data_IF_184990405832
#
_entry.id   IF_184990405832
#
_cell.length_a   1.000
_cell.length_b   1.000
_cell.length_c   1.000
_cell.angle_alpha   90.00
_cell.angle_beta   90.00
_cell.angle_gamma   90.00
#
_symmetry.space_group_name_H-M   'P 1'
#
loop_
_entity.id
_entity.type
_entity.pdbx_description
1 polymer ?
#
# COMPACT_ATOMS: atom_id res chain seq x y z
N UNK A 1 -14.47 -7.20 -12.57
CA UNK A 1 -14.97 -8.01 -11.39
C UNK A 1 -16.15 -6.76 -10.49
N UNK A 2 -16.90 -7.19 -10.34
CA UNK A 2 -18.00 -6.27 -9.70
C UNK A 2 -17.99 -6.49 -8.49
N UNK A 3 -17.98 -5.60 -7.15
CA UNK A 3 -18.43 -5.85 -5.92
C UNK A 3 -19.48 -6.31 -5.36
N UNK A 4 -19.55 -7.26 -4.63
CA UNK A 4 -20.58 -8.13 -3.72
C UNK A 4 -21.06 -7.09 -3.12
N UNK A 5 -22.64 -6.73 -2.58
CA UNK A 5 -23.27 -5.92 -1.78
C UNK A 5 -22.80 -6.05 -0.59
N UNK A 6 -21.83 -6.81 0.32
CA UNK A 6 -21.37 -6.38 1.43
C UNK A 6 -20.22 -5.65 1.34
N UNK A 7 -19.36 -6.04 0.40
CA UNK A 7 -18.14 -5.04 -0.23
C UNK A 7 -18.45 -3.63 -0.51
N UNK A 8 -19.78 -3.34 -1.31
CA UNK A 8 -20.26 -2.20 -1.34
C UNK A 8 -19.87 -1.38 0.08
N UNK A 9 -20.92 -1.77 1.15
CA UNK A 9 -21.10 -1.24 2.23
C UNK A 9 -19.76 -1.16 2.87
N UNK A 10 -19.17 -2.15 3.35
CA UNK A 10 -18.12 -2.20 3.24
C UNK A 10 -17.24 -0.63 3.10
N UNK A 11 -17.43 -0.74 1.70
CA UNK A 11 -16.55 0.53 1.10
C UNK A 11 -17.11 1.64 1.53
N UNK A 12 -18.27 1.89 1.74
CA UNK A 12 -19.24 2.70 1.85
C UNK A 12 -19.31 3.23 3.52
N UNK A 13 -19.05 2.40 4.53
CA UNK A 13 -18.53 2.52 5.60
C UNK A 13 -17.24 3.38 5.92
N UNK A 14 -16.35 2.81 4.99
CA UNK A 14 -14.92 3.17 5.35
C UNK A 14 -14.93 4.60 4.61
N UNK A 15 -15.58 4.90 3.54
CA UNK A 15 -15.70 6.03 3.10
C UNK A 15 -16.42 7.07 3.88
N UNK A 16 -17.33 6.61 4.42
CA UNK A 16 -17.95 7.51 5.68
C UNK A 16 -17.52 8.22 6.76
N UNK A 17 -16.76 7.08 7.31
CA UNK A 17 -16.03 7.58 8.28
C UNK A 17 -14.74 8.16 8.11
N UNK A 18 -13.81 7.95 6.97
CA UNK A 18 -12.43 8.48 6.68
C UNK A 18 -12.89 9.93 6.09
N UNK A 19 -14.03 10.50 5.52
CA UNK A 19 -14.60 11.82 5.32
C UNK A 19 -14.99 12.48 6.54
N UNK A 20 -14.83 11.88 7.77
CA UNK A 20 -15.40 12.47 9.07
C UNK A 20 -13.57 12.68 9.83
N UNK A 21 -13.12 11.59 9.58
CA UNK A 21 -11.99 11.55 10.78
C UNK A 21 -10.86 11.77 10.09
N UNK A 22 -10.69 11.53 8.78
CA UNK A 22 -9.61 11.71 7.89
C UNK A 22 -9.29 13.01 6.90
N UNK A 23 -9.90 14.10 7.61
CA UNK A 23 -9.65 15.24 6.68
C UNK A 23 -8.28 16.03 6.11
N UNK A 24 -8.32 16.81 5.32
CA UNK A 24 -7.05 17.56 5.03
C UNK A 24 -6.39 18.13 6.16
N UNK A 25 -7.76 18.28 7.16
CA UNK A 25 -6.94 19.17 8.22
C UNK A 25 -5.85 18.15 9.39
N UNK A 26 -6.65 16.63 9.22
CA UNK A 26 -5.97 15.78 10.25
C UNK A 26 -4.29 15.61 9.36
N UNK A 27 -4.51 14.65 7.91
CA UNK A 27 -3.35 15.29 7.39
C UNK A 27 -2.63 15.53 7.26
N UNK A 28 -2.76 17.41 7.02
CA UNK A 28 -1.82 18.69 7.49
C UNK A 28 -1.33 18.68 8.62
N UNK A 29 -1.74 18.38 9.83
CA UNK A 29 -1.27 18.52 11.18
C UNK A 29 -0.51 17.33 11.03
N UNK A 30 -0.61 16.11 10.48
CA UNK A 30 0.37 15.05 11.07
C UNK A 30 2.00 15.40 9.91
N UNK A 31 1.64 16.13 9.06
CA UNK A 31 2.46 16.39 7.94
C UNK A 31 3.72 17.86 8.90
N UNK A 32 2.62 18.65 9.57
CA UNK A 32 3.82 19.72 10.90
C UNK A 32 3.58 19.44 11.90
N UNK A 33 3.64 17.62 12.81
CA UNK A 33 3.98 17.49 13.31
C UNK A 33 4.43 16.22 13.36
N UNK A 34 5.22 15.26 12.93
CA UNK A 34 5.87 14.27 12.83
C UNK A 34 5.56 13.28 13.13
N UNK A 35 6.16 13.82 14.64
CA UNK A 35 6.49 13.82 16.04
C UNK A 35 5.20 13.15 17.05
N UNK A 36 4.15 13.68 16.69
CA UNK A 36 2.54 13.49 17.49
C UNK A 36 2.48 12.03 17.08
N UNK A 37 2.38 11.26 18.51
CA UNK A 37 2.13 9.99 17.92
C UNK A 37 0.67 9.91 17.91
N UNK A 38 0.41 9.60 17.16
CA UNK A 38 -1.72 9.40 16.42
C UNK A 38 -1.77 7.90 16.80
N UNK A 39 -2.50 7.72 17.90
CA UNK A 39 -3.08 6.08 17.61
C UNK A 39 -4.73 6.19 17.76
N UNK A 40 -5.00 7.43 17.90
CA UNK A 40 -6.44 7.88 17.63
C UNK A 40 -7.43 6.89 16.60
N UNK A 41 -7.04 7.28 15.34
CA UNK A 41 -7.56 6.64 14.08
C UNK A 41 -7.13 5.51 14.21
N UNK A 42 -6.44 4.40 14.68
CA UNK A 42 -6.37 3.59 14.82
C UNK A 42 -7.26 2.69 15.67
N UNK A 43 -7.34 3.56 16.88
CA UNK A 43 -8.40 2.96 17.84
C UNK A 43 -9.67 3.27 17.59
N UNK A 44 -9.89 4.40 17.15
CA UNK A 44 -11.67 4.66 16.03
C UNK A 44 -11.94 3.86 15.25
N UNK A 45 -10.97 2.85 14.38
CA UNK A 45 -11.05 2.41 13.44
C UNK A 45 -11.13 0.63 14.14
N UNK A 46 -10.52 0.29 15.21
CA UNK A 46 -10.87 -0.44 16.02
C UNK A 46 -12.29 -0.68 16.46
N UNK A 47 -12.90 0.51 16.73
CA UNK A 47 -14.21 0.76 17.64
C UNK A 47 -15.09 0.25 16.02
N UNK A 48 -14.66 0.60 14.74
CA UNK A 48 -15.94 -0.01 13.75
C UNK A 48 -15.87 -1.52 13.48
N UNK A 49 -15.38 -2.30 14.56
CA UNK A 49 -14.94 -4.12 14.47
C UNK A 49 -14.01 -4.44 13.36
N UNK A 50 -13.32 -3.45 12.74
CA UNK A 50 -12.41 -3.76 11.17
C UNK A 50 -11.12 -4.82 12.20
N UNK A 51 -11.07 -5.01 12.96
CA UNK A 51 -9.60 -5.40 13.71
C UNK A 51 -10.81 -6.96 13.46
N UNK A 52 -11.92 -7.20 14.37
CA UNK A 52 -12.50 -8.01 14.44
C UNK A 52 -13.05 -9.04 13.33
N UNK A 53 -13.15 -7.99 12.04
CA UNK A 53 -13.27 -8.13 10.42
C UNK A 53 -12.60 -8.77 9.39
N UNK A 54 -11.37 -8.85 10.26
CA UNK A 54 -9.68 -9.34 9.49
C UNK A 54 -9.61 -10.13 10.22
N UNK A 55 -9.37 -10.32 11.25
CA UNK A 55 -8.24 -11.06 12.09
C UNK A 55 -8.99 -11.88 13.17
N UNK A 56 -8.63 -13.62 12.98
CA UNK A 56 -8.67 -14.55 13.69
C UNK A 56 -9.25 -15.43 12.60
N UNK A 57 -9.99 -16.96 12.91
CA UNK A 57 -10.03 -17.90 11.96
C UNK A 57 -11.18 -17.37 11.02
N UNK A 58 -12.33 -17.20 11.68
CA UNK A 58 -13.75 -16.99 11.31
C UNK A 58 -14.10 -15.56 10.85
N UNK A 59 -12.91 -14.87 10.41
CA UNK A 59 -13.00 -12.95 10.19
C UNK A 59 -13.46 -13.25 8.64
N UNK A 60 -14.56 -12.67 8.23
CA UNK A 60 -15.11 -12.34 7.03
C UNK A 60 -14.06 -11.88 5.82
N UNK A 61 -13.89 -10.67 6.49
CA UNK A 61 -12.66 -10.25 5.36
C UNK A 61 -11.27 -11.04 5.10
N UNK A 62 -11.21 -10.62 4.08
CA UNK A 62 -9.81 -11.61 3.35
C UNK A 62 -9.36 -10.56 2.69
N UNK A 63 -8.50 -10.79 1.09
CA UNK A 63 -7.64 -9.72 0.63
C UNK A 63 -8.61 -9.11 -0.53
N UNK A 64 -9.74 -9.68 -0.53
CA UNK A 64 -10.56 -8.44 -1.24
C UNK A 64 -11.00 -6.95 -0.64
N UNK A 65 -11.26 -7.69 0.65
CA UNK A 65 -11.93 -6.67 1.13
C UNK A 65 -10.73 -5.57 2.22
N UNK A 66 -9.51 -6.35 1.88
CA UNK A 66 -7.99 -5.62 2.44
C UNK A 66 -7.85 -4.51 1.01
N UNK A 67 -8.20 -5.38 -0.11
CA UNK A 67 -8.00 -3.89 -1.41
C UNK A 67 -8.93 -3.31 -1.25
N UNK A 68 -10.49 -3.39 -0.63
CA UNK A 68 -11.20 -2.04 -0.88
C UNK A 68 -10.82 -1.06 0.69
N UNK A 69 -10.27 -1.55 1.40
CA UNK A 69 -9.78 -0.27 2.64
C UNK A 69 -8.43 0.05 2.20
N UNK A 70 -7.26 -0.48 1.42
CA UNK A 70 -6.91 0.13 1.25
C UNK A 70 -6.89 1.18 0.14
N UNK A 71 -7.75 1.34 -0.89
CA UNK A 71 -8.28 1.88 -1.88
C UNK A 71 -8.89 3.34 -1.35
N UNK A 72 -9.39 2.79 0.39
CA UNK A 72 -9.99 4.00 1.15
C UNK A 72 -8.73 4.90 1.49
N UNK A 73 -8.00 3.65 1.70
CA UNK A 73 -6.77 4.97 2.60
C UNK A 73 -6.03 5.61 1.79
N UNK A 74 -5.76 4.76 0.53
CA UNK A 74 -5.45 5.93 -0.65
C UNK A 74 -5.64 7.02 -1.06
N UNK A 75 -7.39 7.14 -1.03
CA UNK A 75 -8.17 8.11 -1.39
C UNK A 75 -7.92 9.62 -0.37
N UNK A 76 -8.01 9.26 0.96
CA UNK A 76 -7.78 9.79 2.10
C UNK A 76 -6.70 9.73 2.67
N UNK A 77 -5.58 9.66 1.78
CA UNK A 77 -3.61 10.00 2.38
C UNK A 77 -3.87 9.55 4.05
N UNK A 78 -4.48 8.11 4.13
CA UNK A 78 -3.96 7.79 5.49
C UNK A 78 -2.69 8.05 6.08
N UNK A 79 -2.55 8.66 7.03
CA UNK A 79 -0.79 8.47 7.09
C UNK A 79 -0.27 7.19 8.47
N UNK A 80 -1.53 6.45 8.59
CA UNK A 80 -1.23 4.98 9.59
C UNK A 80 -1.26 3.68 8.80
N UNK A 81 -0.54 2.79 9.28
CA UNK A 81 -0.05 1.58 8.73
C UNK A 81 -1.50 0.42 8.89
N UNK A 82 -2.53 1.06 9.00
CA UNK A 82 -3.92 0.18 8.81
C UNK A 82 -4.09 -0.54 8.29
N UNK A 83 -3.81 -0.35 6.35
CA UNK A 83 -3.70 -2.09 6.12
C UNK A 83 -2.52 -2.67 5.83
N UNK A 84 -1.19 -2.59 6.50
CA UNK A 84 -0.08 -3.24 6.15
C UNK A 84 -0.30 -3.96 7.70
N UNK A 85 -0.85 -3.39 8.71
CA UNK A 85 -1.21 -3.89 10.27
C UNK A 85 -1.87 -5.34 9.62
N UNK A 86 -3.44 -5.19 9.50
CA UNK A 86 -4.32 -5.80 9.50
C UNK A 86 -4.08 -7.09 7.92
N UNK A 87 -2.76 -6.75 7.32
CA UNK A 87 -2.34 -7.68 6.37
C UNK A 87 -1.47 -8.81 6.82
N UNK A 88 -0.95 -8.10 7.85
CA UNK A 88 0.64 -9.12 8.72
C UNK A 88 -0.41 -9.96 9.41
N UNK A 89 -1.42 -9.26 10.73
CA UNK A 89 -2.16 -9.87 12.12
C UNK A 89 -3.38 -10.64 11.11
N UNK A 90 -4.36 -10.25 10.14
CA UNK A 90 -5.26 -10.93 10.25
C UNK A 90 -5.69 -11.79 8.52
N UNK A 91 -4.94 -11.08 7.62
CA UNK A 91 -5.34 -11.69 6.42
C UNK A 91 -3.94 -12.41 5.62
N UNK A 92 -2.77 -12.66 5.79
CA UNK A 92 -2.02 -13.45 5.75
C UNK A 92 -1.75 -14.66 5.98
N UNK A 93 -1.92 -14.59 7.73
CA UNK A 93 -2.06 -15.87 8.84
C UNK A 93 -2.93 -16.90 8.10
N UNK A 94 -4.04 -16.39 7.35
CA UNK A 94 -5.14 -17.23 6.72
C UNK A 94 -4.88 -18.04 5.46
N UNK A 95 -3.90 -17.61 4.57
CA UNK A 95 -3.41 -17.71 3.22
C UNK A 95 -2.31 -18.55 2.91
N UNK A 96 -2.04 -19.35 4.35
CA UNK A 96 -0.72 -20.11 4.31
C UNK A 96 -1.28 -21.80 5.03
N UNK A 97 -0.47 -22.33 5.12
CA UNK A 97 -0.86 -23.56 6.22
C UNK A 97 -0.30 -23.41 7.26
N UNK A 98 -1.34 -24.35 8.44
CA UNK A 98 -1.99 -24.32 9.86
C UNK A 98 -0.79 -24.17 10.61
N UNK A 99 0.45 -24.73 10.41
CA UNK A 99 1.41 -25.06 11.11
C UNK A 99 2.66 -23.43 10.76
N UNK A 100 2.66 -23.43 9.58
CA UNK A 100 3.28 -21.93 9.22
C UNK A 100 2.43 -20.65 9.98
N UNK A 101 1.28 -20.26 9.86
CA UNK A 101 0.29 -19.69 10.55
C UNK A 101 0.61 -19.65 11.54
N UNK A 102 0.60 -20.99 12.71
CA UNK A 102 0.80 -20.76 13.78
C UNK A 102 2.31 -20.10 14.76
N UNK A 103 2.95 -20.71 13.64
CA UNK A 103 4.39 -20.43 13.64
C UNK A 103 4.60 -18.76 13.55
N UNK A 104 4.13 -18.56 12.59
CA UNK A 104 3.85 -16.45 12.23
C UNK A 104 3.57 -16.00 13.31
N UNK A 105 2.32 -16.32 13.34
CA UNK A 105 1.43 -15.84 14.54
C UNK A 105 2.31 -15.72 15.95
N UNK A 106 2.84 -16.77 16.03
CA UNK A 106 3.43 -16.56 17.36
C UNK A 106 4.42 -15.58 17.60
N UNK A 107 5.22 -15.47 16.34
CA UNK A 107 6.17 -14.64 16.21
C UNK A 107 5.66 -13.23 16.27
N UNK A 108 4.79 -12.58 15.70
CA UNK A 108 4.25 -11.63 15.86
C UNK A 108 3.98 -11.05 17.72
N UNK A 109 3.90 -12.13 18.38
CA UNK A 109 3.44 -11.80 20.05
C UNK A 109 2.15 -10.60 19.86
N UNK A 110 1.49 -10.67 18.71
CA UNK A 110 0.78 -9.13 19.01
C UNK A 110 1.01 -8.18 18.60
N UNK A 111 1.98 -7.59 18.14
CA UNK A 111 3.01 -6.67 18.47
C UNK A 111 2.55 -6.40 17.25
N UNK A 112 2.31 -4.27 17.15
CA UNK A 112 2.44 -3.52 15.93
C UNK A 112 3.30 -3.99 14.49
N UNK A 113 3.00 -4.03 13.22
CA UNK A 113 3.93 -4.53 12.11
C UNK A 113 4.16 -3.77 11.14
N UNK A 114 5.39 -3.32 10.40
CA UNK A 114 5.78 -2.80 9.49
C UNK A 114 6.16 -3.42 8.74
N UNK A 115 6.22 -3.34 7.43
CA UNK A 115 6.82 -4.08 5.84
C UNK A 115 7.23 -2.84 5.35
N UNK A 116 8.89 -4.17 4.73
CA UNK A 116 9.86 -2.99 4.16
C UNK A 116 8.96 -3.45 2.90
N UNK A 117 9.00 -2.12 1.69
CA UNK A 117 9.10 -2.93 -0.03
C UNK A 117 10.05 -3.91 -0.19
N UNK A 118 10.34 -5.10 -1.05
CA UNK A 118 11.53 -5.39 -1.21
C UNK A 118 12.56 -4.84 -2.18
N UNK A 119 12.26 -4.12 -2.91
CA UNK A 119 13.55 -3.30 -3.55
C UNK A 119 14.12 -1.83 -2.35
N UNK A 120 13.81 -2.05 -1.14
CA UNK A 120 14.41 -0.86 -0.05
C UNK A 120 15.14 -2.02 0.98
N UNK A 121 15.25 -3.44 0.89
CA UNK A 121 15.79 -4.10 1.52
C UNK A 121 17.04 -4.77 0.38
N UNK A 122 18.42 -4.94 1.51
CA UNK A 122 19.64 -5.07 0.94
C UNK A 122 20.25 -5.91 2.11
N UNK A 123 19.40 -7.29 2.68
CA UNK A 123 19.66 -8.18 3.42
C UNK A 123 20.03 -9.31 3.25
N UNK A 124 21.16 -9.90 3.82
CA UNK A 124 21.89 -11.25 3.91
C UNK A 124 21.32 -12.31 5.30
N UNK A 125 21.09 -12.79 4.86
CA UNK A 125 21.18 -14.23 5.78
C UNK A 125 22.37 -14.58 6.29
N UNK A 126 22.47 -15.58 7.34
CA UNK A 126 23.55 -16.90 7.57
C UNK A 126 22.47 -18.11 6.96
N UNK A 127 23.34 -19.21 6.77
CA UNK A 127 23.43 -20.37 6.20
C UNK A 127 22.12 -21.22 6.41
N UNK A 128 21.64 -20.59 7.73
CA UNK A 128 20.54 -21.09 8.74
C UNK A 128 19.05 -20.48 8.76
N UNK A 129 19.71 -19.22 8.02
CA UNK A 129 18.58 -18.36 7.56
C UNK A 129 17.86 -17.44 9.32
N UNK A 130 18.56 -17.54 9.91
CA UNK A 130 18.22 -17.59 11.43
C UNK A 130 19.30 -16.07 12.07
N UNK A 131 20.08 -15.40 11.41
CA UNK A 131 20.54 -13.97 11.48
C UNK A 131 20.92 -13.68 10.39
N UNK A 132 20.52 -12.35 10.42
CA UNK A 132 20.30 -11.33 9.25
C UNK A 132 21.34 -10.20 9.67
N UNK A 133 22.13 -9.70 8.06
CA UNK A 133 23.20 -8.35 8.31
C UNK A 133 22.34 -7.55 6.82
N UNK A 134 22.84 -6.34 7.10
CA UNK A 134 22.56 -5.47 5.74
C UNK A 134 21.94 -4.03 6.28
N UNK A 135 21.23 -4.03 5.29
CA UNK A 135 20.29 -2.18 5.44
C UNK A 135 18.66 -2.44 4.62
N UNK A 136 17.93 -1.88 5.36
CA UNK A 136 16.70 -1.46 4.92
C UNK A 136 16.56 -0.03 5.00
N UNK A 137 16.79 0.83 3.38
CA UNK A 137 16.60 2.15 3.20
C UNK A 137 15.67 2.65 3.30
N UNK A 138 14.48 1.82 3.62
CA UNK A 138 13.20 2.63 4.66
C UNK A 138 12.13 1.13 4.47
N UNK A 139 11.41 1.76 5.63
CA UNK A 139 10.02 0.55 5.14
C UNK A 139 8.77 1.63 5.90
N UNK A 140 7.32 1.43 5.33
CA UNK A 140 6.17 1.68 5.79
C UNK A 140 5.90 1.85 7.03
N UNK A 141 5.10 2.48 8.01
CA UNK A 141 5.05 2.35 9.48
C UNK A 141 6.01 1.56 10.33
N UNK A 142 6.98 2.36 10.09
CA UNK A 142 8.11 1.82 10.95
C UNK A 142 8.20 2.44 12.10
N UNK A 143 7.80 4.03 12.34
CA UNK A 143 7.64 4.68 13.35
C UNK A 143 7.09 4.24 14.28
N UNK A 144 5.56 3.17 14.10
CA UNK A 144 4.58 2.93 14.98
C UNK A 144 4.66 1.31 15.48
N UNK A 145 5.41 0.52 14.30
CA UNK A 145 6.23 -0.58 14.52
C UNK A 145 6.88 -0.67 15.65
N UNK A 146 6.61 -2.36 16.07
CA UNK A 146 7.85 -3.01 17.13
C UNK A 146 8.35 -4.12 16.42
N UNK A 147 7.56 -4.58 15.12
CA UNK A 147 8.57 -5.72 14.30
C UNK A 147 8.19 -5.00 12.52
N UNK A 148 9.17 -5.76 12.49
CA UNK A 148 9.28 -5.12 11.03
C UNK A 148 9.77 -6.48 10.04
N UNK A 149 8.57 -6.24 8.77
CA UNK A 149 8.68 -7.80 7.52
C UNK A 149 9.74 -7.12 6.68
N UNK A 150 10.49 -8.08 6.10
CA UNK A 150 11.84 -7.47 5.24
C UNK A 150 12.08 -8.93 4.40
N UNK A 151 11.80 -8.48 2.95
CA UNK A 151 12.64 -9.53 2.20
C UNK A 151 14.50 -9.19 2.45
N UNK A 152 14.92 -11.23 2.47
CA UNK A 152 16.30 -11.23 2.70
C UNK A 152 16.73 -12.36 1.61
N UNK A 153 17.80 -12.57 0.72
CA UNK A 153 18.29 -13.47 0.23
C UNK A 153 18.81 -14.59 0.46
N UNK A 154 18.38 -16.13 0.46
CA UNK A 154 18.62 -16.68 1.68
C UNK A 154 18.89 -18.21 0.45
N UNK A 155 19.88 -17.96 0.27
CA UNK A 155 20.26 -19.45 -0.92
C UNK A 155 20.25 -18.90 -2.26
N UNK A 156 20.59 -17.67 -2.61
CA UNK A 156 19.52 -17.22 -4.00
C UNK A 156 18.29 -17.48 -4.05
N UNK A 157 17.48 -17.28 -3.19
CA UNK A 157 15.84 -17.60 -2.89
C UNK A 157 15.86 -16.15 -1.67
N UNK A 158 14.59 -15.34 -2.63
CA UNK A 158 13.95 -14.30 -1.50
C UNK A 158 13.04 -15.42 -1.08
N UNK A 159 12.94 -14.57 0.41
CA UNK A 159 12.29 -14.64 1.29
C UNK A 159 12.01 -13.58 2.64
N UNK A 160 11.00 -14.04 2.83
CA UNK A 160 10.55 -12.88 4.35
C UNK A 160 11.09 -13.35 5.65
N UNK A 161 11.61 -12.35 6.36
CA UNK A 161 12.13 -12.38 8.00
C UNK A 161 10.65 -11.19 8.78
N UNK A 162 10.97 -11.80 10.02
CA UNK A 162 10.27 -10.93 10.96
C UNK A 162 11.42 -10.57 11.95
N UNK A 163 11.68 -9.23 12.34
CA UNK A 163 12.54 -9.25 13.01
C UNK A 163 11.99 -8.04 14.42
N UNK A 164 12.49 -8.43 15.43
CA UNK A 164 11.84 -6.96 16.56
C UNK A 164 13.14 -5.55 16.27
N UNK A 165 12.58 -4.37 16.41
CA UNK A 165 13.52 -3.41 15.98
C UNK A 165 14.31 -3.07 17.61
N UNK A 166 13.70 -3.59 18.98
CA UNK A 166 14.53 -3.74 20.02
C UNK A 166 15.51 -5.03 20.12
N UNK A 167 15.51 -6.00 19.14
CA UNK A 167 16.67 -7.08 18.93
C UNK A 167 18.41 -6.47 18.67
N UNK A 168 18.75 -7.51 19.31
CA UNK A 168 20.04 -6.80 19.48
C UNK A 168 20.62 -6.89 18.11
N UNK A 169 21.63 -5.93 18.12
CA UNK A 169 22.24 -6.02 16.29
C UNK A 169 21.21 -5.16 15.29
N UNK A 170 20.12 -4.38 15.81
CA UNK A 170 19.44 -3.23 15.32
C UNK A 170 19.57 -2.23 15.39
N UNK A 171 19.99 -1.30 14.70
CA UNK A 171 19.79 0.05 14.39
C UNK A 171 19.03 0.75 13.95
N UNK A 172 17.94 1.77 14.39
CA UNK A 172 16.83 2.59 13.67
C UNK A 172 16.89 4.42 13.21
N UNK A 173 17.06 4.87 12.54
CA UNK A 173 16.68 6.13 11.94
C UNK A 173 15.65 6.56 11.13
N UNK A 174 15.30 8.04 11.37
CA UNK A 174 14.20 8.56 10.47
C UNK A 174 14.83 8.82 8.90
N UNK A 175 13.97 8.36 8.74
CA UNK A 175 14.49 8.22 6.76
C UNK A 175 13.27 9.56 6.29
N UNK A 176 13.65 10.02 5.27
CA UNK A 176 13.50 11.72 4.73
C UNK A 176 11.83 10.68 3.61
N UNK A 177 11.02 10.95 3.39
CA UNK A 177 9.92 10.89 2.09
C UNK A 177 9.62 11.93 1.20
N UNK A 178 9.51 11.31 0.04
CA UNK A 178 8.73 12.33 -0.38
C UNK A 178 7.46 12.48 0.03
N UNK A 179 6.61 11.41 0.35
CA UNK A 179 5.50 11.72 1.10
C UNK A 179 5.84 12.30 2.05
N UNK A 180 4.81 13.39 2.60
CA UNK A 180 4.99 13.82 3.85
C UNK A 180 3.79 13.26 5.09
N UNK A 181 3.04 12.78 3.91
CA UNK A 181 1.67 11.98 5.23
C UNK A 181 2.10 10.93 5.93
N UNK A 182 3.57 10.32 5.60
CA UNK A 182 4.21 9.01 5.88
C UNK A 182 5.03 9.14 6.79
N UNK A 183 5.15 8.30 8.05
CA UNK A 183 6.39 8.16 8.38
C UNK A 183 7.11 7.17 8.16
N UNK A 184 8.51 7.26 7.32
CA UNK A 184 9.19 6.17 7.26
C UNK A 184 10.53 5.97 8.40
N UNK A 185 11.32 4.75 8.15
CA UNK A 185 12.59 4.48 8.97
C UNK A 185 13.37 3.55 8.71
N UNK A 186 14.60 3.40 8.60
CA UNK A 186 15.61 3.32 7.56
C UNK A 186 15.99 2.04 9.30
N UNK A 187 16.49 1.12 8.61
CA UNK A 187 17.28 0.21 9.82
C UNK A 187 18.54 -0.10 9.98
N UNK A 188 19.63 -0.37 10.13
CA UNK A 188 20.43 -1.45 10.14
C UNK A 188 20.65 -2.51 10.99
N UNK A 189 21.28 -3.59 10.12
CA UNK A 189 20.92 -4.92 11.22
C UNK A 189 22.38 -5.31 11.14
N UNK A 190 23.12 -6.47 12.31
CA UNK A 190 24.23 -6.52 12.50
C UNK A 190 24.03 -7.93 13.42
N UNK A 191 23.85 -8.92 12.60
CA UNK A 191 23.64 -10.55 13.11
C UNK A 191 22.53 -10.54 14.30
N UNK A 192 21.62 -9.95 13.42
CA UNK A 192 20.19 -9.73 14.15
C UNK A 192 19.26 -11.10 14.29
N UNK A 193 18.90 -11.42 15.06
CA UNK A 193 17.95 -12.77 14.71
C UNK A 193 16.65 -12.48 14.75
N UNK A 194 15.99 -13.51 14.18
CA UNK A 194 14.89 -13.44 12.95
C UNK A 194 14.37 -14.48 13.08
N UNK A 195 13.13 -14.27 12.60
CA UNK A 195 12.05 -15.43 11.74
C UNK A 195 11.72 -15.40 11.10
N UNK A 196 12.23 -16.44 10.27
CA UNK A 196 12.16 -17.13 9.27
C UNK A 196 11.01 -17.70 8.34
N UNK A 197 9.98 -16.86 7.30
CA UNK A 197 9.03 -17.77 6.26
C UNK A 197 9.54 -18.94 5.92
N UNK A 198 8.88 -19.50 5.32
CA UNK A 198 9.09 -20.62 4.04
C UNK A 198 9.24 -19.82 2.66
N UNK A 199 9.57 -20.52 1.55
CA UNK A 199 9.54 -19.94 0.43
C UNK A 199 8.05 -19.71 -0.33
N UNK A 200 7.43 -20.62 0.08
CA UNK A 200 5.89 -20.78 -0.38
C UNK A 200 5.19 -19.54 0.42
N UNK A 201 5.25 -19.30 1.78
CA UNK A 201 4.80 -18.34 2.44
C UNK A 201 5.21 -17.17 2.32
N UNK A 202 6.23 -16.62 2.00
CA UNK A 202 7.06 -15.37 1.44
C UNK A 202 6.69 -15.10 0.21
N UNK A 203 6.31 -15.91 -0.70
CA UNK A 203 6.07 -15.56 -2.25
C UNK A 203 4.36 -14.97 -1.85
N UNK A 204 3.88 -15.93 -0.82
CA UNK A 204 2.04 -15.38 -1.00
C UNK A 204 2.19 -13.78 -0.25
N UNK A 205 3.18 -13.67 0.66
CA UNK A 205 3.36 -12.25 1.34
C UNK A 205 3.35 -11.26 0.89
N UNK A 206 4.45 -11.70 0.05
CA UNK A 206 4.70 -10.38 -1.18
C UNK A 206 3.70 -9.92 -1.98
N UNK A 207 3.38 -11.23 -2.75
CA UNK A 207 2.03 -10.82 -3.87
C UNK A 207 0.94 -10.28 -3.12
N UNK A 208 0.59 -10.52 -2.03
CA UNK A 208 -0.95 -9.33 -0.81
C UNK A 208 -0.24 -8.36 -0.76
N UNK A 209 1.41 -8.30 -0.67
CA UNK A 209 1.46 -6.94 -0.42
C UNK A 209 1.62 -5.92 -1.91
N UNK A 210 2.14 -6.20 -3.16
CA UNK A 210 2.23 -5.82 -3.83
C UNK A 210 0.24 -5.28 -4.57
N UNK A 211 -0.28 -6.56 -4.01
CA UNK A 211 -2.12 -5.57 -4.41
C UNK A 211 -2.54 -5.16 -3.80
N UNK A 212 -2.30 -5.48 -2.25
CA UNK A 212 -2.50 -3.98 -1.14
C UNK A 212 -1.95 -2.42 -2.15
N UNK A 213 -0.81 -2.79 -2.30
CA UNK A 213 -0.27 -1.29 -3.04
C UNK A 213 -0.12 -0.94 -4.34
N UNK A 214 -0.68 -1.79 -5.33
CA UNK A 214 -1.95 -1.76 -6.21
C UNK A 214 -3.24 -1.11 -6.12
N UNK A 215 -3.95 -1.29 -4.84
CA UNK A 215 -5.34 -0.60 -5.11
C UNK A 215 -5.41 0.29 -3.73
N UNK A 216 -4.06 0.47 -3.18
CA UNK A 216 -3.97 2.30 -2.57
C UNK A 216 -3.56 3.16 -3.42
N UNK A 217 -2.93 2.53 -4.71
CA UNK A 217 -2.52 3.77 -5.96
C UNK A 217 -3.91 3.89 -6.71
N UNK A 218 -5.07 2.90 -6.94
CA UNK A 218 -6.53 3.42 -7.11
C UNK A 218 -6.92 4.02 -6.57
N UNK A 219 -6.66 3.90 -5.40
CA UNK A 219 -7.50 5.06 -4.43
C UNK A 219 -6.96 6.30 -4.21
N UNK A 220 -5.75 6.22 -4.54
CA UNK A 220 -5.01 7.45 -4.64
C UNK A 220 -5.39 8.66 -6.05
N UNK A 221 -5.44 8.10 -7.56
CA UNK A 221 -5.94 7.84 -8.70
C UNK A 221 -7.30 8.48 -8.71
N UNK A 222 -8.13 8.20 -8.44
CA UNK A 222 -9.46 7.80 -8.01
C UNK A 222 -9.79 8.83 -7.71
N UNK A 223 -8.83 9.35 -6.10
CA UNK A 223 -9.81 10.53 -5.20
C UNK A 223 -8.61 12.05 -5.91
N UNK A 224 -7.86 12.14 -6.25
CA UNK A 224 -6.89 12.81 -6.85
C UNK A 224 -8.30 13.48 -8.57
N UNK A 225 -8.68 12.31 -9.22
CA UNK A 225 -9.58 12.56 -10.47
C UNK A 225 -10.80 13.51 -9.65
N UNK A 226 -11.58 13.07 -8.61
CA UNK A 226 -12.83 13.24 -8.13
C UNK A 226 -12.45 14.77 -7.15
N UNK A 227 -11.67 15.26 -6.92
CA UNK A 227 -11.40 16.48 -6.32
C UNK A 227 -11.01 17.36 -7.30
N UNK A 228 -10.34 16.81 -8.66
CA UNK A 228 -9.68 17.32 -9.58
C UNK A 228 -11.43 18.32 -10.58
N UNK A 229 -12.42 17.25 -10.75
CA UNK A 229 -13.32 17.36 -11.03
C UNK A 229 -14.33 18.11 -10.77
N UNK A 230 -14.07 18.21 -9.37
CA UNK A 230 -14.70 19.30 -8.57
C UNK A 230 -14.51 20.77 -9.04
N UNK A 231 -13.40 20.86 -9.00
CA UNK A 231 -13.00 21.71 -9.04
C UNK A 231 -12.74 22.61 -10.41
N UNK A 232 -12.34 22.13 -11.57
CA UNK A 232 -13.13 22.15 -12.74
C UNK A 232 -14.64 22.61 -13.53
N UNK A 233 -15.15 22.10 -12.58
CA UNK A 233 -16.32 22.49 -12.27
C UNK A 233 -16.95 23.77 -12.24
N UNK A 234 -16.01 24.33 -10.83
CA UNK A 234 -16.78 25.68 -10.36
C UNK A 234 -15.51 26.98 -10.91
N UNK A 235 -14.55 26.39 -11.24
CA UNK A 235 -13.17 27.58 -11.34
C UNK A 235 -13.85 27.93 -12.55
N UNK A 236 -13.79 29.14 -12.78
CA UNK A 236 -13.63 30.46 -13.89
C UNK A 236 -12.70 30.79 -14.63
N UNK A 237 -12.57 30.47 -15.73
CA UNK A 237 -11.47 31.32 -16.43
C UNK A 237 -12.11 31.59 -18.08
N UNK A 238 -11.83 33.09 -18.73
CA UNK A 238 -12.19 33.39 -20.06
C UNK A 238 -13.97 33.42 -20.12
N UNK A 239 -14.27 33.41 -18.72
CA UNK A 239 -16.19 33.40 -18.54
C UNK A 239 -16.37 32.27 -18.93
N UNK A 240 -16.14 31.02 -18.28
CA UNK A 240 -16.97 30.13 -18.74
C UNK A 240 -16.00 28.53 -17.48
N UNK A 241 -16.74 28.20 -16.86
CA UNK A 241 -16.24 27.29 -15.82
C UNK A 241 -14.57 26.59 -16.79
N UNK A 242 -13.77 26.31 -16.01
CA UNK A 242 -12.30 25.38 -16.78
C UNK A 242 -12.44 24.33 -17.55
N UNK A 243 -13.70 23.13 -16.64
CA UNK A 243 -14.21 21.70 -16.94
C UNK A 243 -15.17 21.84 -18.31
N UNK A 244 -15.40 23.74 -19.00
CA UNK A 244 -15.94 23.67 -20.32
C UNK A 244 -14.96 23.61 -21.59
N UNK A 245 -13.54 23.75 -21.14
CA UNK A 245 -12.67 23.71 -22.49
C UNK A 245 -12.48 22.36 -22.90
N UNK A 246 -12.40 21.72 -24.22
CA UNK A 246 -12.47 20.13 -24.74
C UNK A 246 -10.82 19.72 -23.93
N UNK A 247 -10.00 20.12 -24.30
CA UNK A 247 -8.57 19.96 -23.56
C UNK A 247 -8.47 19.36 -22.09
N UNK A 248 -9.21 19.84 -21.36
CA UNK A 248 -9.62 19.80 -19.92
C UNK A 248 -10.49 18.19 -19.72
N UNK A 249 -11.48 18.50 -20.74
CA UNK A 249 -12.25 16.86 -20.52
C UNK A 249 -11.57 15.98 -21.30
N UNK A 250 -10.81 16.00 -22.55
CA UNK A 250 -10.16 15.07 -22.77
C UNK A 250 -9.06 14.55 -22.02
N UNK A 251 -8.38 15.35 -21.01
CA UNK A 251 -7.35 14.82 -20.58
C UNK A 251 -8.21 14.36 -19.27
N UNK A 252 -9.19 15.03 -18.84
CA UNK A 252 -9.93 14.34 -17.36
C UNK A 252 -10.41 12.94 -17.81
N UNK A 253 -10.72 12.64 -19.17
CA UNK A 253 -11.57 11.30 -19.36
C UNK A 253 -10.18 10.34 -19.45
N UNK A 254 -9.33 10.61 -20.50
CA UNK A 254 -8.34 9.61 -20.60
C UNK A 254 -8.13 9.43 -18.65
N UNK A 255 -7.79 10.11 -18.19
CA UNK A 255 -7.29 9.95 -16.82
C UNK A 255 -8.41 8.74 -15.98
N UNK A 256 -9.86 9.20 -15.79
CA UNK A 256 -10.86 8.49 -15.79
C UNK A 256 -10.53 6.46 -16.39
N UNK A 257 -10.63 6.93 -17.80
CA UNK A 257 -9.96 5.24 -17.94
C UNK A 257 -8.83 4.44 -17.73
N UNK A 258 -8.10 5.58 -17.11
CA UNK A 258 -6.47 4.87 -17.00
C UNK A 258 -7.05 4.18 -15.10
N UNK A 259 -7.73 5.01 -14.64
CA UNK A 259 -7.89 4.84 -13.13
C UNK A 259 -9.28 4.12 -13.01
N UNK A 260 -9.88 3.55 -13.95
CA UNK A 260 -10.77 2.57 -14.10
C UNK A 260 -10.07 0.98 -14.35
N UNK A 261 -9.31 0.78 -15.43
CA UNK A 261 -8.67 0.14 -15.84
C UNK A 261 -7.79 -0.71 -14.62
N UNK A 262 -6.90 0.25 -13.85
CA UNK A 262 -6.01 0.39 -12.61
C UNK A 262 -7.36 -0.45 -11.51
N UNK A 263 -8.23 0.01 -11.22
CA UNK A 263 -9.17 -0.76 -9.86
C UNK A 263 -9.68 -1.40 -10.36
N UNK A 264 -9.71 -1.98 -11.71
CA UNK A 264 -10.37 -3.32 -12.11
C UNK A 264 -9.34 -4.32 -12.04
N UNK A 265 -7.94 -3.91 -12.30
CA UNK A 265 -6.80 -5.07 -12.26
C UNK A 265 -6.81 -5.59 -11.05
N UNK A 266 -6.83 -4.53 -10.34
CA UNK A 266 -6.33 -4.47 -8.52
C UNK A 266 -7.21 -5.21 -7.90
N UNK A 267 -8.81 -5.49 -8.17
CA UNK A 267 -9.96 -5.90 -7.39
C UNK A 267 -9.44 -7.47 -8.13
N UNK A 268 -9.14 -7.42 -9.25
CA UNK A 268 -9.07 -9.21 -9.69
C UNK A 268 -7.75 -9.74 -9.40
N UNK A 269 -6.93 -8.98 -8.95
CA UNK A 269 -5.95 -9.42 -8.75
C UNK A 269 -6.00 -9.68 -6.74
N UNK A 270 -6.72 -9.46 -5.91
CA UNK A 270 -6.98 -9.16 -4.57
C UNK A 270 -7.79 -10.33 -4.79
N UNK A 271 -8.91 -10.23 -5.82
CA UNK A 271 -9.81 -12.09 -6.10
C UNK A 271 -8.61 -13.10 -6.22
N UNK A 272 -8.01 -13.11 -6.71
CA UNK A 272 -7.00 -14.06 -6.86
C UNK A 272 -5.94 -14.21 -6.10
N UNK A 273 -5.49 -13.71 -5.13
CA UNK A 273 -5.01 -13.70 -3.84
C UNK A 273 -5.60 -15.13 -3.17
N UNK A 274 -6.72 -14.62 -3.11
CA UNK A 274 -7.41 -15.63 -2.21
C UNK A 274 -8.22 -16.91 -3.28
N UNK A 275 -8.69 -16.79 -4.11
CA UNK A 275 -9.27 -17.91 -4.52
C UNK A 275 -8.71 -18.57 -5.82
N UNK A 276 -7.38 -18.02 -6.40
CA UNK A 276 -6.46 -18.79 -8.05
C UNK A 276 -5.10 -18.48 -7.56
N UNK A 277 -4.71 -19.42 -6.75
CA UNK A 277 -3.56 -19.65 -6.43
C UNK A 277 -2.40 -19.36 -7.69
N UNK A 278 -2.97 -20.39 -8.93
CA UNK A 278 -1.97 -20.14 -10.38
C UNK A 278 -1.87 -18.74 -10.87
N UNK A 279 -3.24 -17.92 -10.75
CA UNK A 279 -3.14 -16.89 -11.22
C UNK A 279 -2.63 -15.49 -10.35
N UNK A 280 -2.27 -15.58 -8.64
CA UNK A 280 -1.88 -14.98 -8.16
C UNK A 280 -0.26 -14.23 -8.51
N UNK A 281 0.62 -14.56 -8.38
CA UNK A 281 2.18 -14.53 -8.58
C UNK A 281 1.56 -13.52 -9.78
N UNK A 282 0.98 -13.24 -10.89
CA UNK A 282 0.82 -12.85 -11.99
C UNK A 282 0.03 -11.61 -11.84
N UNK A 283 -0.88 -11.75 -11.48
CA UNK A 283 -1.96 -10.62 -11.43
C UNK A 283 -1.44 -9.74 -10.44
N UNK A 284 -0.90 -10.28 -8.82
CA UNK A 284 -0.07 -9.02 -8.26
C UNK A 284 0.98 -8.56 -9.10
N UNK A 285 1.92 -8.81 -9.83
CA UNK A 285 2.89 -8.33 -10.26
C UNK A 285 2.49 -7.36 -11.33
N UNK A 286 1.18 -8.06 -12.25
CA UNK A 286 0.61 -7.01 -13.27
C UNK A 286 0.17 -5.58 -12.76
N UNK A 287 -1.03 -6.05 -11.36
CA UNK A 287 -1.33 -4.77 -10.92
C UNK A 287 -0.44 -3.83 -10.50
N UNK A 288 0.80 -3.67 -9.62
CA UNK A 288 1.42 -3.23 -9.15
C UNK A 288 2.26 -2.46 -10.15
N UNK A 289 2.58 -2.83 -11.19
CA UNK A 289 3.48 -2.41 -12.40
C UNK A 289 2.58 -1.42 -12.55
N UNK A 290 1.28 -2.19 -13.41
CA UNK A 290 0.51 -0.90 -13.60
C UNK A 290 -0.10 0.51 -13.14
N UNK A 291 -0.39 -0.03 -11.41
CA UNK A 291 -0.44 1.16 -10.56
C UNK A 291 0.48 2.57 -10.25
N UNK A 292 1.56 2.02 -10.62
CA UNK A 292 2.70 2.77 -10.46
C UNK A 292 2.90 3.53 -11.68
N UNK A 293 2.89 3.50 -12.49
CA UNK A 293 2.20 4.08 -13.77
C UNK A 293 1.34 4.96 -14.33
N UNK A 294 0.00 4.25 -13.69
CA UNK A 294 -1.15 5.18 -13.66
C UNK A 294 -1.64 6.36 -12.81
N UNK A 295 -0.93 6.01 -11.14
CA UNK A 295 -1.50 6.64 -10.61
C UNK A 295 -0.70 7.89 -10.24
N UNK A 296 0.58 8.09 -10.68
CA UNK A 296 1.82 9.00 -11.21
C UNK A 296 0.65 9.91 -12.33
N UNK A 297 0.73 9.34 -13.60
CA UNK A 297 0.47 9.93 -14.52
C UNK A 297 -0.97 10.50 -14.47
N UNK A 298 -1.60 9.94 -13.79
CA UNK A 298 -2.95 10.50 -13.24
C UNK A 298 -2.98 11.85 -12.41
N UNK A 299 -2.50 11.63 -11.43
CA UNK A 299 -2.24 12.59 -10.55
C UNK A 299 -1.35 13.97 -11.39
N UNK A 300 -0.53 13.89 -12.00
CA UNK A 300 0.36 14.44 -12.67
C UNK A 300 -0.76 15.39 -13.73
N UNK A 301 -1.79 15.13 -14.08
CA UNK A 301 -2.94 15.36 -15.43
C UNK A 301 -3.63 16.07 -14.48
N UNK A 302 -3.91 15.82 -13.32
CA UNK A 302 -4.99 16.54 -12.52
C UNK A 302 -4.49 17.50 -12.04
N UNK A 303 -2.97 17.43 -11.36
CA UNK A 303 -2.28 18.81 -11.24
C UNK A 303 -1.98 19.64 -12.61
N UNK A 304 -2.26 19.32 -13.41
CA UNK A 304 -2.59 20.17 -14.93
C UNK A 304 -3.77 20.71 -15.48
N UNK A 305 -4.79 20.12 -15.20
CA UNK A 305 -5.81 20.86 -14.86
C UNK A 305 -6.37 22.01 -13.88
N UNK A 306 -5.53 21.45 -12.74
CA UNK A 306 -5.82 22.99 -11.95
C UNK A 306 -5.02 24.20 -12.04
N UNK A 307 -3.90 24.36 -12.61
CA UNK A 307 -2.77 24.53 -12.71
C UNK A 307 -2.23 25.56 -11.91
N UNK A 308 -1.71 26.73 -11.66
CA UNK A 308 -1.17 27.11 -10.42
C UNK A 308 -1.43 26.71 -9.38
N UNK A 309 -2.48 26.81 -8.60
CA UNK A 309 -3.09 26.55 -7.58
C UNK A 309 -2.47 24.95 -7.07
N UNK A 310 -2.39 24.06 -8.22
CA UNK A 310 -2.60 22.82 -7.89
C UNK A 310 -0.62 22.47 -7.55
N UNK A 311 -0.13 23.61 -7.53
CA UNK A 311 1.52 23.77 -7.01
C UNK A 311 1.89 24.35 -5.89
N UNK A 312 0.64 24.83 -4.99
CA UNK A 312 0.70 25.56 -4.26
C UNK A 312 0.27 24.66 -3.01
N UNK A 313 0.49 25.14 -1.68
CA UNK A 313 -0.02 24.51 -0.22
C UNK A 313 -1.35 25.03 -0.03
N UNK A 314 -2.44 25.84 -1.08
CA UNK A 314 -3.07 26.11 -0.88
C UNK A 314 -4.46 25.18 -0.91
N UNK A 315 -3.97 23.77 -1.90
CA UNK A 315 -4.61 22.83 -2.48
C UNK A 315 -3.47 21.73 -2.22
N UNK A 316 -4.89 20.21 -1.94
CA UNK A 316 -3.69 19.03 -1.50
C UNK A 316 -3.87 17.91 -2.49
N UNK A 317 -3.74 18.30 -3.73
CA UNK A 317 -3.79 17.88 -4.74
C UNK A 317 -2.12 17.20 -4.87
N UNK A 318 -0.93 17.91 -5.01
CA UNK A 318 -0.05 17.40 -4.58
C UNK A 318 0.51 16.43 -3.80
N UNK A 319 -0.34 16.53 -2.78
CA UNK A 319 -0.08 14.81 -1.44
C UNK A 319 -0.45 13.94 -2.27
N UNK A 320 -1.30 13.49 -3.17
CA UNK A 320 -1.82 12.63 -4.26
C UNK A 320 -0.50 12.37 -5.23
N UNK A 321 -0.05 13.10 -5.65
CA UNK A 321 1.26 13.18 -6.81
C UNK A 321 2.48 12.89 -5.82
N UNK A 322 2.49 13.08 -4.28
CA UNK A 322 3.98 12.48 -3.71
C UNK A 322 3.26 11.35 -3.08
N UNK A 323 2.45 10.96 -2.70
CA UNK A 323 2.07 9.31 -2.34
C UNK A 323 2.28 8.53 -4.05
N UNK A 324 1.54 8.38 -4.46
CA UNK A 324 1.66 7.99 -5.97
C UNK A 324 3.35 7.92 -6.20
N UNK A 325 4.24 8.81 -6.79
CA UNK A 325 5.44 8.98 -6.45
C UNK A 325 6.51 7.81 -5.55
N UNK A 326 5.83 8.19 -4.33
CA UNK A 326 6.43 7.14 -3.58
C UNK A 326 6.01 5.73 -3.51
N UNK A 327 4.68 5.39 -3.85
CA UNK A 327 4.27 4.12 -4.52
C UNK A 327 5.73 3.46 -5.62
N UNK A 328 5.47 4.15 -6.39
CA UNK A 328 6.60 4.28 -7.86
C UNK A 328 7.83 3.68 -7.55
N UNK A 329 8.66 4.61 -6.97
CA UNK A 329 9.53 4.58 -6.07
C UNK A 329 9.84 3.03 -4.81
N UNK A 330 8.84 3.05 -4.58
CA UNK A 330 8.85 1.30 -3.32
C UNK A 330 8.13 -0.01 -4.60
N UNK A 331 8.10 0.48 -5.38
CA UNK A 331 7.86 -0.60 -6.54
C UNK A 331 8.02 -0.46 -8.06
N UNK A 332 9.64 -0.03 -7.95
CA UNK A 332 9.88 0.31 -9.67
C UNK A 332 9.55 -0.89 -10.70
N UNK A 333 8.84 0.30 -11.47
CA UNK A 333 8.25 -1.10 -12.82
C UNK A 333 9.72 -1.35 -13.35
N UNK A 334 11.05 -2.26 -13.34
CA UNK A 334 11.85 -2.25 -14.37
C UNK A 334 11.61 -3.32 -15.36
N UNK A 335 12.65 -3.29 -16.15
CA UNK A 335 12.87 -4.49 -17.03
C UNK A 335 12.77 -5.82 -16.96
N UNK A 336 13.73 -6.31 -15.22
CA UNK A 336 13.80 -7.34 -15.36
C UNK A 336 12.18 -8.14 -14.85
N UNK A 337 11.51 -6.73 -14.23
CA UNK A 337 10.28 -6.85 -13.66
C UNK A 337 8.82 -7.23 -15.15
N UNK A 338 9.37 -6.82 -16.06
CA UNK A 338 8.33 -6.61 -17.29
C UNK A 338 8.82 -8.19 -17.76
N UNK A 339 10.25 -8.23 -18.04
CA UNK A 339 10.26 -9.40 -18.37
C UNK A 339 10.04 -10.77 -18.28
N UNK A 340 9.69 -11.12 -16.47
CA UNK A 340 8.95 -11.49 -15.41
C UNK A 340 7.82 -11.76 -16.29
N UNK A 341 7.09 -10.98 -15.95
CA UNK A 341 5.87 -10.86 -16.73
C UNK A 341 5.66 -11.48 -17.92
N UNK A 342 6.66 -11.21 -18.61
CA UNK A 342 5.90 -11.54 -20.27
C UNK A 342 6.35 -13.27 -20.07
N UNK A 343 7.53 -13.46 -19.26
CA UNK A 343 7.71 -14.82 -18.93
C UNK A 343 6.57 -15.94 -18.50
N UNK A 344 6.19 -15.32 -17.51
CA UNK A 344 4.91 -16.14 -17.02
C UNK A 344 3.85 -15.82 -18.12
N UNK A 345 3.48 -14.76 -18.82
CA UNK A 345 2.32 -15.01 -19.42
C UNK A 345 2.30 -16.04 -20.84
N UNK A 346 3.37 -16.02 -21.32
CA UNK A 346 3.78 -17.01 -22.28
C UNK A 346 4.33 -18.32 -22.10
N UNK A 347 4.29 -18.77 -21.03
CA UNK A 347 4.71 -19.90 -20.59
C UNK A 347 3.69 -20.67 -19.95
N UNK A 348 2.67 -21.08 -20.23
CA UNK A 348 1.56 -21.80 -19.58
C UNK A 348 2.23 -23.17 -18.28
N UNK A 349 1.39 -22.84 -17.27
CA UNK A 349 2.02 -23.78 -16.09
C UNK A 349 2.10 -25.23 -16.43
#
# INVERSE_FOLDING_TARGET
MELTQDQIELQDLLRGFFAEHVTSAVVRKRIESPQLEQRELLDLLSQLGLREGFCGPEAPYGAPELGILAAECGAFLMPEPVCERLLCEGVFPRLVGAEEAAAYTASLEGKPTAVAPRECCSLKADAKGKVVSGEIAWCFGGADAELVLAVVSVAGAERVVVFSKSAAGVSEEIASSLDLTVRLRRYTLKKTPVFLLSESASATFLDLVEVMKASEAYGVARRALEVTCEYVKTREQFGVPVGGFQAVQQKLADSYAASESLGALARFAAWAVASSPEQRALTARAAISHATEVASAVCESCIQCLGGIGFTWEHDIHLYLRRAKMLAIAFPNSEARSAELIGRAVTPA
#
